data_IF_078008365116
#
_entry.id   IF_078008365116
#
_cell.length_a   1.000
_cell.length_b   1.000
_cell.length_c   1.000
_cell.angle_alpha   90.00
_cell.angle_beta   90.00
_cell.angle_gamma   90.00
#
_symmetry.space_group_name_H-M   'P 1'
#
loop_
_entity.id
_entity.type
_entity.pdbx_description
1 polymer ?
#
# COMPACT_ATOMS: atom_id res chain seq x y z
N UNK A 1 5.67 -7.34 15.26
CA UNK A 1 5.53 -9.06 13.94
C UNK A 1 4.72 -8.29 12.92
N UNK A 2 4.59 -8.14 11.97
CA UNK A 2 4.48 -7.37 10.70
C UNK A 2 3.24 -8.30 10.10
N UNK A 3 3.52 -9.46 10.56
CA UNK A 3 1.86 -10.39 9.58
C UNK A 3 1.66 -11.96 10.69
N UNK A 4 1.16 -11.29 11.95
CA UNK A 4 0.50 -12.36 12.58
C UNK A 4 0.13 -13.90 11.82
N UNK A 5 -0.84 -13.56 10.97
CA UNK A 5 -1.53 -14.67 10.69
C UNK A 5 -0.40 -15.23 9.61
N UNK A 6 0.76 -14.89 9.07
CA UNK A 6 1.98 -15.69 8.36
C UNK A 6 2.41 -16.78 9.40
N UNK A 7 2.54 -16.33 10.48
CA UNK A 7 2.90 -16.86 12.02
C UNK A 7 2.08 -18.42 11.77
N UNK A 8 1.14 -18.20 12.16
CA UNK A 8 0.00 -19.51 12.28
C UNK A 8 0.34 -20.35 11.29
N UNK A 9 0.86 -19.93 10.37
CA UNK A 9 0.56 -20.87 9.15
C UNK A 9 2.30 -21.06 8.47
N UNK A 10 3.27 -20.80 9.45
CA UNK A 10 4.69 -21.60 8.74
C UNK A 10 4.83 -22.86 8.52
N UNK A 11 3.73 -23.71 8.62
CA UNK A 11 3.64 -25.38 8.34
C UNK A 11 2.86 -25.82 7.09
N UNK A 12 2.52 -24.33 6.79
CA UNK A 12 1.18 -24.47 5.51
C UNK A 12 1.82 -24.00 4.19
N UNK A 13 2.20 -24.84 3.14
CA UNK A 13 2.19 -24.85 1.59
C UNK A 13 1.46 -23.05 1.14
N UNK A 14 2.62 -22.83 1.11
CA UNK A 14 2.46 -21.27 -0.05
C UNK A 14 1.29 -21.49 -0.60
N UNK A 15 1.09 -22.42 -1.58
CA UNK A 15 0.14 -22.24 -2.89
C UNK A 15 -1.22 -22.60 -2.01
N UNK A 16 -1.54 -22.88 -1.11
CA UNK A 16 -2.36 -23.36 -0.38
C UNK A 16 -3.04 -22.18 0.65
N UNK A 17 -2.48 -21.05 0.76
CA UNK A 17 -2.75 -20.03 1.30
C UNK A 17 -3.81 -18.74 0.28
N UNK A 18 -4.45 -18.50 1.26
CA UNK A 18 -5.51 -17.05 0.39
C UNK A 18 -4.87 -16.41 0.01
N UNK A 19 -5.73 -15.54 -1.16
CA UNK A 19 -5.08 -14.56 -1.71
C UNK A 19 -4.37 -13.14 -1.22
N UNK A 20 -5.29 -13.39 -0.01
CA UNK A 20 -4.49 -12.38 0.67
C UNK A 20 -3.73 -12.58 1.59
N UNK A 21 -3.76 -14.12 2.14
CA UNK A 21 -2.04 -14.33 2.72
C UNK A 21 -0.97 -14.24 2.02
N UNK A 22 -1.61 -14.82 0.19
CA UNK A 22 -0.20 -14.50 -0.10
C UNK A 22 0.30 -13.69 -0.90
N UNK A 23 0.01 -12.39 -0.41
CA UNK A 23 -0.22 -11.10 -0.71
C UNK A 23 0.89 -10.20 0.71
N UNK A 24 0.46 -10.62 1.47
CA UNK A 24 1.44 -10.77 2.47
C UNK A 24 2.50 -11.28 2.79
N UNK A 25 2.41 -12.78 2.38
CA UNK A 25 3.69 -13.44 2.11
C UNK A 25 4.42 -12.74 1.06
N UNK A 26 4.24 -12.31 0.19
CA UNK A 26 5.04 -11.41 -1.30
C UNK A 26 5.90 -10.21 -0.60
N UNK A 27 4.82 -9.34 0.37
CA UNK A 27 5.35 -7.89 1.00
C UNK A 27 6.05 -8.85 1.65
N UNK A 28 6.07 -9.87 2.80
CA UNK A 28 6.90 -10.33 3.89
C UNK A 28 8.42 -10.49 3.41
N UNK A 29 8.31 -11.56 1.91
CA UNK A 29 9.88 -12.18 1.17
C UNK A 29 10.60 -11.02 0.48
N UNK A 30 9.75 -9.44 0.10
CA UNK A 30 10.39 -8.51 -0.78
C UNK A 30 11.25 -7.52 0.67
N UNK A 31 10.56 -7.67 2.05
CA UNK A 31 11.30 -7.27 3.49
C UNK A 31 12.48 -8.35 3.90
N UNK A 32 13.03 -9.00 3.37
CA UNK A 32 13.45 -10.00 3.65
C UNK A 32 14.76 -9.72 3.28
N UNK A 33 15.12 -8.77 2.08
CA UNK A 33 16.45 -8.34 1.59
C UNK A 33 16.63 -7.05 2.07
N UNK A 34 16.17 -6.86 3.46
CA UNK A 34 16.42 -4.95 3.46
C UNK A 34 16.59 -3.89 2.88
N UNK A 35 15.10 -4.08 2.10
CA UNK A 35 15.49 -3.18 1.09
C UNK A 35 15.24 -1.30 1.41
N UNK A 36 16.20 -0.33 0.98
CA UNK A 36 15.81 0.86 0.95
C UNK A 36 14.72 1.78 0.40
N UNK A 37 14.25 1.01 -0.60
CA UNK A 37 13.07 1.04 -1.47
C UNK A 37 12.14 0.28 -1.60
N UNK A 38 10.65 -0.15 -1.47
CA UNK A 38 9.86 -0.86 -1.64
C UNK A 38 8.74 -0.19 -2.73
N UNK A 39 8.48 -0.86 -4.02
CA UNK A 39 7.65 -0.76 -4.70
C UNK A 39 6.47 -1.54 -4.29
N UNK A 40 5.28 -1.43 -4.53
CA UNK A 40 4.15 -1.96 -4.07
C UNK A 40 2.93 -1.54 -5.18
N UNK A 41 2.66 -2.73 -5.93
CA UNK A 41 1.73 -2.43 -6.72
C UNK A 41 0.16 -3.09 -6.32
N UNK A 42 -0.78 -2.17 -6.14
CA UNK A 42 -2.15 -3.01 -5.50
C UNK A 42 -2.41 -3.79 -4.94
N UNK A 43 -1.32 -3.79 -4.02
CA UNK A 43 -1.44 -4.52 -2.62
C UNK A 43 -2.50 -5.20 -1.85
N UNK A 44 -3.63 -4.34 -2.07
CA UNK A 44 -5.26 -4.02 -1.05
C UNK A 44 -5.80 -5.11 -1.87
N UNK A 45 -5.65 -5.24 -3.19
CA UNK A 45 -6.98 -5.41 -3.99
C UNK A 45 -6.97 -6.88 -4.13
N UNK A 46 -8.94 -6.86 -3.54
CA UNK A 46 -9.66 -8.35 -3.66
C UNK A 46 -8.87 -8.40 -1.83
N UNK A 47 -8.38 -7.73 -0.90
CA UNK A 47 -8.20 -8.45 0.41
C UNK A 47 -9.88 -7.72 1.16
N UNK A 48 -10.01 -8.61 2.12
CA UNK A 48 -10.73 -7.89 3.20
C UNK A 48 -10.16 -6.78 4.22
N UNK A 49 -11.27 -5.61 4.58
CA UNK A 49 -11.21 -5.03 5.57
C UNK A 49 -10.08 -5.01 6.60
N UNK A 50 -9.65 -6.05 7.61
CA UNK A 50 -8.76 -5.93 8.45
C UNK A 50 -7.42 -6.98 8.01
N UNK A 51 -7.45 -7.22 6.48
CA UNK A 51 -5.83 -7.46 5.88
C UNK A 51 -5.54 -6.62 5.09
N UNK A 52 -6.15 -5.09 4.72
CA UNK A 52 -5.64 -3.60 3.95
C UNK A 52 -5.25 -3.17 5.31
N UNK A 53 -5.76 -3.02 6.79
CA UNK A 53 -5.19 -2.41 7.78
C UNK A 53 -4.16 -3.16 8.18
N UNK A 54 -3.60 -4.38 8.27
CA UNK A 54 -2.43 -5.00 8.44
C UNK A 54 -1.35 -4.67 7.43
N UNK A 55 -1.64 -4.45 6.05
CA UNK A 55 -0.69 -3.63 5.02
C UNK A 55 -0.10 -2.71 5.39
N UNK A 56 -1.26 -1.67 5.33
CA UNK A 56 -1.08 0.15 6.22
C UNK A 56 -0.40 -0.18 7.14
N UNK A 57 -0.91 -0.84 8.17
CA UNK A 57 0.37 -0.96 8.85
C UNK A 57 1.87 -0.89 9.12
N UNK A 58 1.69 -2.18 7.93
CA UNK A 58 3.36 -2.74 7.84
C UNK A 58 4.02 -1.57 6.85
N UNK A 59 3.56 -1.17 6.13
CA UNK A 59 3.98 -0.02 5.37
C UNK A 59 4.29 1.39 5.57
N UNK A 60 3.53 1.76 7.10
CA UNK A 60 3.41 2.83 7.68
C UNK A 60 4.82 2.91 8.73
N UNK A 61 5.08 1.58 9.17
CA UNK A 61 6.09 1.33 10.08
C UNK A 61 7.62 0.81 9.36
N UNK A 62 7.26 0.63 7.74
CA UNK A 62 8.56 0.75 7.28
C UNK A 62 8.78 2.26 6.72
N UNK A 63 8.51 3.03 6.26
CA UNK A 63 8.35 4.43 6.32
C UNK A 63 8.90 5.20 7.43
N UNK A 64 8.79 4.80 8.61
CA UNK A 64 9.19 5.23 9.97
C UNK A 64 10.33 4.76 10.02
N UNK A 65 10.54 3.61 9.63
CA UNK A 65 11.86 3.12 9.67
C UNK A 65 12.93 4.11 8.59
N UNK A 66 12.64 4.93 7.56
CA UNK A 66 13.14 5.18 7.03
C UNK A 66 13.42 4.31 5.31
N UNK A 67 12.23 3.44 5.03
CA UNK A 67 12.29 3.10 3.29
C UNK A 67 11.46 3.50 2.56
N UNK A 68 11.83 4.01 1.63
CA UNK A 68 11.01 4.98 0.43
C UNK A 68 10.00 3.96 0.01
N UNK A 69 8.85 4.43 -0.22
CA UNK A 69 7.88 3.09 -0.89
C UNK A 69 6.77 4.34 -1.61
N UNK A 70 7.30 3.55 -2.66
CA UNK A 70 6.40 3.43 -3.69
C UNK A 70 4.91 2.79 -4.49
N UNK A 71 3.67 3.18 -3.91
CA UNK A 71 2.34 2.63 -3.64
C UNK A 71 1.64 2.79 -5.11
N UNK A 72 1.23 1.99 -5.70
CA UNK A 72 -0.12 2.02 -6.60
C UNK A 72 -0.74 2.01 -6.41
N UNK A 73 -1.95 2.21 -5.93
CA UNK A 73 -3.55 2.12 -5.54
C UNK A 73 -4.29 2.64 -6.08
N UNK A 74 -5.12 2.02 -6.36
CA UNK A 74 -7.02 3.02 -7.26
C UNK A 74 -7.64 3.72 -6.14
N UNK A 75 -7.55 3.17 -4.64
CA UNK A 75 -8.25 3.22 -3.67
C UNK A 75 -8.04 4.74 -2.86
N UNK A 76 -8.61 5.71 -3.21
CA UNK A 76 -7.96 6.99 -2.97
C UNK A 76 -7.90 7.20 -1.24
N UNK A 77 -8.79 7.06 -0.56
CA UNK A 77 -8.79 6.70 0.77
C UNK A 77 -7.81 5.91 1.47
N UNK A 78 -7.45 4.80 1.09
CA UNK A 78 -6.43 4.20 1.67
C UNK A 78 -4.73 4.84 1.24
N UNK A 79 -5.09 5.68 -0.23
CA UNK A 79 -3.54 6.09 -0.12
C UNK A 79 -3.30 7.31 0.62
N UNK A 80 -4.37 8.57 0.64
CA UNK A 80 -4.22 9.53 1.23
C UNK A 80 -4.20 9.20 3.07
N UNK A 81 -4.50 7.98 3.28
CA UNK A 81 -4.22 7.65 5.07
C UNK A 81 -2.89 7.82 4.95
N UNK A 82 -1.80 7.32 4.00
CA UNK A 82 -0.09 6.73 4.72
C UNK A 82 1.10 7.32 3.44
N UNK A 83 0.19 8.40 2.53
CA UNK A 83 1.35 8.76 1.30
C UNK A 83 1.68 9.98 2.37
N UNK A 84 2.96 10.71 1.98
CA UNK A 84 3.02 11.60 2.27
C UNK A 84 2.79 12.93 0.75
N UNK A 85 2.81 12.59 -0.05
CA UNK A 85 2.21 13.22 -1.73
C UNK A 85 1.65 11.72 -2.57
N UNK A 86 1.03 12.40 -3.67
CA UNK A 86 0.63 11.50 -4.54
C UNK A 86 0.72 11.82 -5.94
N UNK A 87 0.89 11.32 -6.84
CA UNK A 87 0.83 11.54 -8.27
C UNK A 87 -0.24 11.03 -9.16
N UNK A 88 -1.09 11.52 -9.59
CA UNK A 88 -1.87 10.83 -10.97
C UNK A 88 -1.64 10.89 -11.83
N UNK A 89 -1.84 9.27 -11.75
CA UNK A 89 -1.29 8.79 -13.53
C UNK A 89 -2.88 9.07 -14.61
N UNK A 90 -3.12 9.71 -15.72
CA UNK A 90 -4.19 9.41 -16.64
C UNK A 90 -4.14 9.38 -17.88
N UNK A 91 -4.41 8.90 -18.78
CA UNK A 91 -4.04 8.97 -20.28
C UNK A 91 -2.82 8.89 -20.39
N UNK A 92 -1.76 7.67 -19.71
CA UNK A 92 -0.07 7.39 -19.92
C UNK A 92 0.72 8.60 -19.14
N UNK A 93 0.07 9.54 -18.96
CA UNK A 93 0.89 10.89 -18.57
C UNK A 93 0.82 11.64 -16.75
N UNK A 94 1.85 11.24 -16.38
CA UNK A 94 1.58 11.85 -14.63
C UNK A 94 1.48 13.14 -14.67
N UNK A 95 0.48 13.65 -13.79
CA UNK A 95 0.62 14.93 -13.31
C UNK A 95 1.77 15.20 -11.67
N UNK A 96 1.63 16.77 -12.06
CA UNK A 96 2.53 17.18 -11.05
C UNK A 96 2.49 16.26 -9.36
N UNK A 97 3.47 15.86 -8.59
CA UNK A 97 3.15 15.91 -7.24
C UNK A 97 2.86 16.47 -6.16
N UNK A 98 1.37 16.14 -5.70
CA UNK A 98 0.49 17.08 -4.62
C UNK A 98 0.67 16.12 -3.31
N UNK A 99 0.69 17.07 -2.19
CA UNK A 99 0.88 16.74 -1.21
C UNK A 99 -0.44 16.04 -0.25
N UNK A 100 -0.43 14.81 0.51
CA UNK A 100 -1.32 14.16 0.55
C UNK A 100 -2.33 14.81 1.41
N UNK A 101 -1.77 15.84 2.57
CA UNK A 101 -1.90 16.67 3.23
C UNK A 101 -3.04 17.82 2.28
N UNK A 102 -2.12 18.38 1.45
CA UNK A 102 -3.11 19.47 0.65
C UNK A 102 -4.95 18.69 -0.24
N UNK A 103 -4.41 17.49 -0.36
CA UNK A 103 -5.75 16.46 -0.93
C UNK A 103 -6.52 16.02 0.11
N UNK A 104 -6.41 16.20 1.27
CA UNK A 104 -7.42 15.78 2.36
C UNK A 104 -8.21 17.52 2.75
N UNK A 105 -7.59 18.16 2.85
CA UNK A 105 -7.84 19.76 3.23
C UNK A 105 -8.49 20.53 1.77
N UNK A 106 -8.56 20.08 0.89
CA UNK A 106 -9.47 20.12 0.01
C UNK A 106 -10.16 19.22 -1.02
N UNK A 107 -11.41 18.68 -0.54
CA UNK A 107 -12.17 17.49 -1.55
C UNK A 107 -11.91 18.07 -2.78
N UNK A 108 -12.11 19.31 -3.27
CA UNK A 108 -12.33 19.85 -4.77
C UNK A 108 -11.26 19.81 -5.33
N UNK A 109 -10.14 20.05 -4.75
CA UNK A 109 -8.59 19.57 -5.33
C UNK A 109 -8.39 18.12 -5.87
N UNK A 110 -9.11 17.28 -4.75
CA UNK A 110 -9.26 15.45 -5.43
C UNK A 110 -9.80 15.60 -6.57
N UNK A 111 -11.71 16.27 -6.61
CA UNK A 111 -12.22 15.92 -7.77
C UNK A 111 -12.10 16.05 -8.60
N UNK A 112 -10.89 16.73 -9.10
CA UNK A 112 -10.32 17.04 -10.35
C UNK A 112 -9.76 16.18 -10.86
N UNK A 113 -9.05 15.71 -10.11
CA UNK A 113 -7.75 14.10 -10.23
C UNK A 113 -8.82 13.18 -10.58
N UNK A 114 -10.15 12.76 -9.74
CA UNK A 114 -10.65 11.59 -9.48
C UNK A 114 -12.16 11.24 -10.21
N UNK A 115 -12.48 12.41 -10.94
CA UNK A 115 -13.62 12.64 -11.86
C UNK A 115 -14.62 12.41 -11.03
N UNK A 116 -14.83 12.12 -9.86
CA UNK A 116 -16.19 11.48 -9.14
C UNK A 116 -16.83 13.15 -8.59
#
# INVERSE_FOLDING_TARGET
EMFPRLRERLNQRADTLSGGEQQMLATGRALCINPSVLLLDEPTEGLQPSMIEQIRQAVTALRDRGVAILLVEQRVDAVLSIADRVVFIENGRSHDPVSAAALRDDPDLLHRFVGV
#
